data_IF_370059099852
#
_entry.id   IF_370059099852
#
_cell.length_a   1.000
_cell.length_b   1.000
_cell.length_c   1.000
_cell.angle_alpha   90.00
_cell.angle_beta   90.00
_cell.angle_gamma   90.00
#
_symmetry.space_group_name_H-M   'P 1'
#
loop_
_entity.id
_entity.type
_entity.pdbx_description
1 polymer ?
#
# COMPACT_ATOMS: atom_id res chain seq x y z
N UNK A 1 -2.70 -10.41 11.20
CA UNK A 1 -3.83 -10.09 11.77
C UNK A 1 -4.50 -11.20 11.37
N UNK A 2 -4.96 -12.28 12.45
CA UNK A 2 -6.07 -13.37 12.19
C UNK A 2 -7.29 -13.22 11.48
N UNK A 3 -7.90 -13.31 10.83
CA UNK A 3 -9.21 -13.11 10.06
C UNK A 3 -10.15 -14.64 10.60
N UNK A 4 -10.71 -14.42 11.40
CA UNK A 4 -11.40 -15.78 11.62
C UNK A 4 -12.52 -16.62 10.53
N UNK A 5 -12.92 -15.66 10.26
CA UNK A 5 -14.24 -16.00 8.87
C UNK A 5 -13.35 -16.74 7.44
N UNK A 6 -11.88 -16.44 7.36
CA UNK A 6 -11.00 -16.72 6.18
C UNK A 6 -9.81 -17.97 6.49
N UNK A 7 -9.82 -17.86 7.61
CA UNK A 7 -8.48 -18.20 8.45
C UNK A 7 -6.88 -17.37 7.88
N UNK A 8 -7.19 -15.87 7.10
CA UNK A 8 -6.38 -15.58 6.79
C UNK A 8 -5.15 -15.22 7.80
N UNK A 9 -3.63 -15.21 7.64
CA UNK A 9 -2.77 -14.29 8.13
C UNK A 9 -2.39 -13.37 7.25
N UNK A 10 -2.09 -11.88 7.80
CA UNK A 10 -1.91 -10.78 7.30
C UNK A 10 -1.01 -10.13 7.85
N UNK A 11 0.21 -9.67 7.09
CA UNK A 11 1.19 -8.79 7.62
C UNK A 11 0.81 -7.44 7.09
N UNK A 12 1.14 -6.43 7.88
CA UNK A 12 1.40 -5.46 7.57
C UNK A 12 2.96 -4.98 7.49
N UNK A 13 3.46 -4.13 6.57
CA UNK A 13 4.96 -3.83 6.24
C UNK A 13 5.10 -2.26 5.79
N UNK A 14 6.15 -1.56 6.50
CA UNK A 14 6.63 -0.29 6.25
C UNK A 14 7.56 -0.23 5.19
N UNK A 15 7.60 0.96 4.44
CA UNK A 15 8.70 0.93 3.04
C UNK A 15 9.24 2.54 3.83
N UNK A 16 9.26 2.46 4.85
CA UNK A 16 9.84 3.80 5.35
C UNK A 16 10.00 4.02 6.86
N UNK A 17 10.91 4.90 7.93
CA UNK A 17 11.01 4.99 8.63
C UNK A 17 10.80 6.66 9.00
N UNK A 18 9.22 6.59 9.91
CA UNK A 18 8.40 7.92 9.38
C UNK A 18 7.77 8.01 7.81
N UNK A 19 7.46 9.42 7.61
CA UNK A 19 6.75 9.03 6.25
C UNK A 19 7.23 10.66 5.70
N UNK A 20 7.31 11.38 4.33
CA UNK A 20 7.34 12.62 3.95
C UNK A 20 6.38 13.50 3.90
N UNK A 21 4.84 11.96 3.38
CA UNK A 21 3.71 12.37 3.34
C UNK A 21 2.89 13.09 4.82
N UNK A 22 2.43 14.40 4.62
CA UNK A 22 1.74 15.20 6.12
C UNK A 22 0.03 15.11 6.13
N UNK A 23 -0.29 13.98 6.05
CA UNK A 23 -1.83 13.75 6.10
C UNK A 23 -2.10 13.74 7.53
N UNK A 24 -3.29 14.85 7.77
CA UNK A 24 -3.20 15.29 8.93
C UNK A 24 -3.76 14.19 9.76
N UNK A 25 -4.38 13.37 9.85
CA UNK A 25 -4.87 12.17 10.35
C UNK A 25 -4.00 11.04 10.69
N UNK A 26 -2.92 10.87 9.91
CA UNK A 26 -1.96 9.93 9.57
C UNK A 26 -0.99 9.98 10.68
N UNK A 27 -0.42 9.30 11.97
CA UNK A 27 0.96 9.53 12.65
C UNK A 27 2.08 9.54 12.50
N UNK A 28 2.41 8.51 11.43
CA UNK A 28 3.41 8.46 10.95
C UNK A 28 3.80 9.82 9.96
N UNK A 29 2.67 10.18 9.54
CA UNK A 29 3.05 11.94 8.67
C UNK A 29 3.63 12.80 9.76
N UNK A 30 3.04 12.78 10.97
CA UNK A 30 3.34 13.82 12.25
C UNK A 30 4.71 13.32 12.83
N UNK A 31 5.58 12.32 12.09
CA UNK A 31 7.13 12.27 12.67
C UNK A 31 8.25 12.49 12.04
N UNK A 32 7.30 12.96 10.52
CA UNK A 32 8.83 13.14 9.75
C UNK A 32 9.48 12.21 9.69
N UNK A 33 10.13 12.29 7.86
CA UNK A 33 11.00 11.15 7.03
C UNK A 33 12.09 10.83 7.32
N UNK A 34 12.48 9.62 8.49
CA UNK A 34 14.05 10.02 8.64
C UNK A 34 14.51 8.84 7.59
N UNK A 35 14.40 8.07 6.57
CA UNK A 35 15.31 7.30 5.57
C UNK A 35 14.05 6.02 5.31
N UNK A 36 14.31 5.79 3.77
CA UNK A 36 13.71 4.74 3.21
C UNK A 36 14.51 3.44 3.94
N UNK A 37 13.61 2.51 3.80
CA UNK A 37 14.08 0.95 4.51
C UNK A 37 14.76 0.31 2.71
N UNK A 38 15.05 -0.84 2.67
CA UNK A 38 16.06 -1.51 1.61
C UNK A 38 14.98 -2.41 1.81
N UNK A 39 15.01 -2.79 0.30
CA UNK A 39 14.45 -4.07 -0.34
C UNK A 39 14.36 -5.13 0.74
N UNK A 40 16.32 -5.42 1.64
CA UNK A 40 16.25 -6.43 2.73
C UNK A 40 15.34 -6.22 3.91
N UNK A 41 15.08 -4.99 4.17
CA UNK A 41 14.89 -4.77 5.28
C UNK A 41 12.95 -4.62 5.53
N UNK A 42 12.33 -4.47 4.15
CA UNK A 42 11.05 -4.47 4.04
C UNK A 42 11.00 -6.17 3.79
N UNK A 43 12.08 -6.99 3.28
CA UNK A 43 11.73 -8.53 2.94
C UNK A 43 11.69 -9.08 4.68
N UNK A 44 12.55 -8.73 5.21
CA UNK A 44 13.11 -9.16 6.62
C UNK A 44 11.73 -8.91 7.60
N UNK A 45 10.68 -8.01 7.45
CA UNK A 45 9.88 -7.68 8.30
C UNK A 45 8.48 -8.87 8.04
N UNK A 46 8.49 -9.27 6.27
CA UNK A 46 7.87 -10.67 6.46
C UNK A 46 8.26 -11.69 7.30
N UNK A 47 9.66 -11.88 6.55
CA UNK A 47 10.09 -13.10 6.63
C UNK A 47 10.22 -13.62 8.67
N UNK A 48 10.44 -12.13 9.01
CA UNK A 48 10.71 -12.40 10.48
C UNK A 48 8.65 -13.10 11.08
N UNK A 49 8.18 -12.05 10.73
CA UNK A 49 6.51 -12.23 10.77
C UNK A 49 5.98 -13.71 10.52
N UNK A 50 6.74 -14.17 9.66
CA UNK A 50 6.65 -15.72 8.84
C UNK A 50 6.46 -16.81 9.45
N UNK A 51 7.74 -16.36 10.31
CA UNK A 51 8.78 -17.28 11.40
C UNK A 51 7.67 -17.34 12.42
N UNK A 52 7.87 -16.25 12.84
CA UNK A 52 6.72 -16.25 13.99
C UNK A 52 5.18 -16.55 14.38
N UNK A 53 4.65 -16.90 12.87
CA UNK A 53 2.94 -17.65 12.48
C UNK A 53 3.21 -18.71 12.78
N UNK A 54 4.56 -19.51 11.79
CA UNK A 54 4.86 -20.79 11.99
C UNK A 54 4.50 -21.14 13.51
N UNK A 55 5.10 -21.07 14.25
CA UNK A 55 6.02 -21.16 15.62
C UNK A 55 4.30 -21.17 16.29
N UNK A 56 4.03 -19.72 16.32
CA UNK A 56 2.64 -19.47 17.19
C UNK A 56 1.10 -20.26 16.84
N UNK A 57 1.28 -20.43 15.09
CA UNK A 57 -0.22 -20.62 14.81
C UNK A 57 0.40 -21.72 13.53
N UNK A 58 1.09 -22.57 13.89
CA UNK A 58 1.52 -23.85 13.17
C UNK A 58 1.04 -23.58 11.36
N UNK A 59 0.87 -21.77 10.53
CA UNK A 59 1.43 -22.33 9.32
C UNK A 59 2.03 -20.87 9.19
N UNK A 60 2.24 -20.40 7.58
CA UNK A 60 2.53 -19.41 7.28
C UNK A 60 1.33 -18.52 7.42
N UNK A 61 2.42 -16.66 7.03
CA UNK A 61 1.21 -15.91 6.44
C UNK A 61 1.08 -16.55 5.15
N UNK A 62 -0.70 -15.77 4.82
CA UNK A 62 -0.83 -15.72 3.27
C UNK A 62 -1.40 -14.81 2.49
N UNK A 63 -1.32 -13.21 3.39
CA UNK A 63 -1.07 -11.94 2.66
C UNK A 63 -0.19 -11.18 3.06
N UNK A 64 0.19 -10.29 2.59
CA UNK A 64 0.87 -9.09 2.88
C UNK A 64 0.47 -7.73 2.53
N UNK A 65 0.61 -6.66 3.06
CA UNK A 65 0.09 -5.28 2.89
C UNK A 65 0.95 -4.16 3.28
N UNK A 66 1.50 -3.31 2.11
CA UNK A 66 2.44 -2.55 2.32
C UNK A 66 1.30 -0.85 2.84
N UNK A 67 1.01 -1.39 4.05
CA UNK A 67 -0.26 -0.21 4.52
C UNK A 67 0.49 0.20 5.67
N UNK A 68 1.74 0.36 6.49
CA UNK A 68 2.92 0.54 7.42
C UNK A 68 3.67 1.49 7.14
N UNK A 69 4.39 2.33 7.81
CA UNK A 69 5.09 3.51 7.48
C UNK A 69 5.55 4.02 5.99
N UNK A 70 5.02 4.88 6.05
CA UNK A 70 5.60 5.44 4.40
C UNK A 70 4.86 5.05 3.05
N UNK A 71 5.29 6.13 2.42
CA UNK A 71 4.70 5.40 0.82
C UNK A 71 5.13 4.82 -0.40
N UNK A 72 4.71 4.03 -0.08
CA UNK A 72 5.63 2.52 -1.35
C UNK A 72 6.24 3.17 -2.43
N UNK A 73 4.95 3.83 -3.05
CA UNK A 73 5.67 4.34 -3.96
C UNK A 73 6.55 5.72 -4.43
N UNK A 74 7.02 6.13 -3.14
CA UNK A 74 8.02 7.41 -2.68
C UNK A 74 9.52 6.27 -2.78
N UNK A 75 9.73 5.22 -2.21
CA UNK A 75 10.56 3.80 -2.61
C UNK A 75 10.32 3.00 -3.55
N UNK A 76 10.06 3.37 -4.98
CA UNK A 76 9.49 2.51 -5.36
C UNK A 76 10.52 1.39 -6.06
N UNK A 77 12.07 1.39 -6.22
CA UNK A 77 13.05 0.32 -6.26
C UNK A 77 12.97 -0.51 -5.23
N UNK A 78 12.87 -0.07 -3.95
CA UNK A 78 13.25 -0.95 -2.90
C UNK A 78 11.27 -1.96 -2.81
N UNK A 79 10.42 -1.24 -2.88
CA UNK A 79 9.53 -1.25 -2.73
C UNK A 79 9.18 -3.09 -3.89
N UNK A 80 9.24 -2.40 -4.97
CA UNK A 80 9.64 -3.60 -6.51
C UNK A 80 10.37 -4.44 -6.49
N UNK A 81 11.70 -4.13 -5.67
CA UNK A 81 12.77 -5.64 -5.32
C UNK A 81 11.93 -6.58 -4.25
N UNK A 82 11.48 -5.68 -3.16
CA UNK A 82 10.82 -6.56 -1.96
C UNK A 82 10.05 -7.83 -2.53
N UNK A 83 8.60 -6.75 -3.40
CA UNK A 83 8.02 -7.87 -4.07
C UNK A 83 8.14 -9.02 -4.51
N UNK A 84 9.45 -8.80 -5.63
CA UNK A 84 10.64 -9.77 -6.54
C UNK A 84 10.87 -10.64 -5.36
N UNK A 85 11.37 -10.78 -4.39
CA UNK A 85 11.58 -11.49 -2.99
C UNK A 85 10.63 -12.48 -2.67
N UNK A 86 10.01 -11.61 -2.21
CA UNK A 86 8.60 -12.43 -1.35
C UNK A 86 7.90 -13.52 -2.41
N UNK A 87 7.96 -12.79 -3.84
CA UNK A 87 7.39 -13.84 -4.53
C UNK A 87 8.61 -14.71 -5.56
N UNK A 88 9.44 -14.60 -5.51
CA UNK A 88 10.84 -15.66 -5.56
C UNK A 88 10.68 -16.98 -4.83
N UNK A 89 10.86 -17.89 -5.52
CA UNK A 89 10.49 -19.31 -5.18
C UNK A 89 11.97 -19.67 -4.04
N UNK A 90 11.17 -20.29 -3.03
CA UNK A 90 12.91 -20.71 -2.03
C UNK A 90 14.02 -21.35 -2.92
N UNK A 91 15.09 -21.62 -2.37
CA UNK A 91 15.40 -20.36 -1.16
C UNK A 91 15.56 -19.22 -0.95
N UNK A 92 15.17 -18.46 -2.61
CA UNK A 92 15.51 -16.97 -2.85
C UNK A 92 14.42 -15.92 -2.15
N UNK A 93 13.17 -16.57 -1.80
CA UNK A 93 12.21 -15.76 -1.10
C UNK A 93 11.19 -17.05 -0.73
N UNK A 94 9.97 -15.99 -0.52
CA UNK A 94 9.26 -16.80 0.17
C UNK A 94 8.00 -17.62 -0.68
N UNK A 95 7.86 -17.88 -2.46
CA UNK A 95 7.20 -18.27 -2.68
C UNK A 95 5.79 -17.73 -2.89
N UNK A 96 5.62 -16.42 -2.38
CA UNK A 96 4.20 -15.65 -2.13
C UNK A 96 3.48 -15.28 -3.60
N UNK A 97 2.29 -15.87 -3.92
CA UNK A 97 1.88 -15.38 -5.04
C UNK A 97 1.21 -13.85 -4.94
N UNK A 98 1.63 -13.63 -6.14
CA UNK A 98 1.66 -11.72 -6.39
C UNK A 98 0.40 -11.25 -5.69
N UNK A 99 -1.02 -12.18 -6.18
CA UNK A 99 -2.58 -11.64 -5.81
C UNK A 99 -2.32 -11.45 -4.27
N UNK A 100 -1.42 -12.23 -3.59
CA UNK A 100 -1.47 -12.21 -2.09
C UNK A 100 -0.72 -10.90 -1.58
N UNK A 101 -0.36 -10.19 -2.02
CA UNK A 101 0.13 -8.82 -1.46
C UNK A 101 -0.39 -7.39 -2.27
N UNK A 102 -0.62 -6.68 -1.34
CA UNK A 102 -1.50 -5.21 -1.89
C UNK A 102 -0.31 -3.92 -1.46
N UNK A 103 0.12 -3.55 -2.76
CA UNK A 103 0.65 -2.08 -2.30
C UNK A 103 -0.73 -0.97 -2.16
N UNK A 104 -0.44 -0.09 -1.02
CA UNK A 104 -1.05 0.98 -1.00
C UNK A 104 -0.35 2.47 -1.28
N UNK A 105 -1.28 3.33 -2.07
CA UNK A 105 -0.54 4.25 -2.19
C UNK A 105 -1.42 5.92 -2.10
N UNK A 106 -1.24 6.97 -1.47
CA UNK A 106 -1.71 7.84 -1.17
C UNK A 106 -2.44 8.24 -2.48
N UNK A 107 -1.87 7.87 -3.18
CA UNK A 107 -1.92 8.39 -4.94
C UNK A 107 -1.09 9.40 -5.18
N UNK A 108 0.15 8.71 -6.06
CA UNK A 108 0.80 9.63 -6.92
C UNK A 108 0.78 8.70 -8.59
N UNK A 109 0.08 9.98 -9.19
CA UNK A 109 -0.55 9.53 -10.54
C UNK A 109 0.54 8.59 -11.35
N UNK A 110 1.64 9.63 -11.52
CA UNK A 110 2.90 9.29 -12.64
C UNK A 110 3.27 7.87 -12.06
N UNK A 111 3.55 7.38 -10.52
CA UNK A 111 4.04 6.27 -10.40
C UNK A 111 2.61 4.89 -10.66
N UNK A 112 1.67 5.20 -9.94
CA UNK A 112 0.77 4.12 -10.68
C UNK A 112 0.79 4.25 -12.04
N UNK A 113 0.95 5.24 -13.05
CA UNK A 113 1.56 5.07 -14.33
C UNK A 113 2.45 4.03 -14.79
N UNK A 114 3.65 4.41 -13.95
CA UNK A 114 5.00 3.46 -13.96
C UNK A 114 4.69 1.48 -13.22
N UNK A 115 3.87 1.81 -12.44
CA UNK A 115 3.64 0.74 -11.98
C UNK A 115 2.86 -0.53 -12.92
N UNK A 116 1.90 0.30 -13.59
CA UNK A 116 1.31 -0.28 -15.38
C UNK A 116 2.21 -0.93 -16.28
N UNK A 117 3.13 0.01 -16.63
CA UNK A 117 4.41 0.37 -17.70
C UNK A 117 4.92 -1.08 -17.34
N UNK A 118 5.59 -1.48 -15.95
CA UNK A 118 6.66 -2.21 -15.94
C UNK A 118 5.84 -3.76 -15.31
N UNK A 119 4.61 -4.05 -15.18
CA UNK A 119 3.61 -5.04 -15.69
C UNK A 119 3.68 -5.60 -13.96
N UNK A 120 3.40 -4.47 -13.46
CA UNK A 120 3.09 -4.97 -11.87
C UNK A 120 1.70 -5.78 -11.71
N UNK A 121 1.95 -6.88 -11.08
CA UNK A 121 1.26 -8.11 -11.34
C UNK A 121 0.46 -8.86 -9.28
N UNK A 122 0.87 -7.56 -8.61
CA UNK A 122 -0.02 -7.72 -7.64
C UNK A 122 -1.33 -6.73 -7.17
N UNK A 123 -2.19 -6.96 -6.29
CA UNK A 123 -3.13 -5.72 -5.92
C UNK A 123 -2.69 -4.15 -5.62
N UNK A 124 -3.49 -3.32 -5.84
CA UNK A 124 -3.31 -1.75 -6.22
C UNK A 124 -4.47 -1.64 -5.46
N UNK A 125 -3.76 -0.52 -3.69
CA UNK A 125 -4.99 -0.06 -3.11
C UNK A 125 -4.68 1.15 -3.20
N UNK A 126 -5.68 2.83 -3.40
CA UNK A 126 -6.16 3.65 -3.25
C UNK A 126 -6.25 4.62 -1.92
N UNK A 127 -5.69 4.90 -1.16
CA UNK A 127 -5.89 5.72 -0.29
C UNK A 127 -6.82 6.89 -0.45
N UNK A 128 -7.88 6.68 -0.76
CA UNK A 128 -8.92 7.67 -1.31
C UNK A 128 -9.27 8.83 -0.55
N UNK A 129 -10.05 8.67 1.11
CA UNK A 129 -10.23 9.50 2.31
C UNK A 129 -11.46 10.35 2.18
N UNK A 130 -11.56 10.90 0.65
CA UNK A 130 -12.23 11.99 0.15
C UNK A 130 -12.60 11.70 -1.12
N UNK A 131 -14.28 12.18 -1.89
CA UNK A 131 -14.55 11.92 -2.84
C UNK A 131 -14.76 13.48 -3.16
N UNK A 132 -14.22 14.44 -2.85
CA UNK A 132 -14.27 15.50 -3.61
C UNK A 132 -12.72 16.34 -3.11
N UNK A 133 -11.97 16.88 -4.09
CA UNK A 133 -10.32 17.71 -4.25
C UNK A 133 -10.37 18.61 -3.10
N UNK A 134 -11.05 19.41 -2.42
CA UNK A 134 -11.47 20.37 -1.20
C UNK A 134 -11.07 19.59 -0.50
N UNK A 135 -11.93 18.67 0.30
CA UNK A 135 -11.89 17.94 1.51
C UNK A 135 -10.56 17.15 1.47
N UNK A 136 -10.43 16.52 0.68
CA UNK A 136 -8.84 15.93 -0.03
C UNK A 136 -7.62 16.58 0.45
N UNK A 137 -7.55 17.71 0.07
CA UNK A 137 -6.77 18.87 0.00
C UNK A 137 -6.36 18.70 1.41
N UNK A 138 -7.41 18.99 2.10
CA UNK A 138 -7.59 19.24 3.70
C UNK A 138 -6.38 18.29 4.62
N UNK A 139 -7.03 16.69 4.19
CA UNK A 139 -6.35 16.30 4.67
C UNK A 139 -5.44 15.38 4.10
N UNK A 140 -5.08 15.60 2.88
CA UNK A 140 -3.88 14.79 2.14
C UNK A 140 -3.56 16.03 1.21
N UNK A 141 -2.27 16.72 1.65
CA UNK A 141 -1.63 17.69 1.27
C UNK A 141 -1.38 17.36 -0.56
N UNK A 142 -0.49 15.62 -0.59
CA UNK A 142 -0.04 15.25 -1.86
C UNK A 142 -1.45 15.69 -2.69
N UNK A 143 -2.22 15.21 -2.46
CA UNK A 143 -3.85 15.76 -3.59
C UNK A 143 -3.33 17.18 -4.35
N UNK A 144 -2.80 18.04 -3.92
CA UNK A 144 -2.49 19.58 -4.70
C UNK A 144 -1.16 19.15 -5.89
N UNK A 145 -0.70 17.87 -6.33
CA UNK A 145 -0.29 18.03 -7.03
C UNK A 145 -0.76 16.25 -8.02
N UNK A 146 -1.86 15.67 -7.22
CA UNK A 146 -2.16 14.85 -7.95
C UNK A 146 -3.56 14.32 -7.63
N UNK A 147 -4.60 15.60 -8.16
CA UNK A 147 -5.77 15.71 -7.98
C UNK A 147 -6.50 14.81 -8.26
N UNK A 148 -8.06 14.43 -7.99
CA UNK A 148 -9.34 13.17 -8.20
C UNK A 148 -8.66 12.82 -9.97
N UNK A 149 -9.14 13.79 -10.72
CA UNK A 149 -8.90 13.95 -11.82
C UNK A 149 -7.79 12.70 -12.45
N UNK A 150 -6.22 13.52 -12.08
CA UNK A 150 -5.24 12.71 -12.64
C UNK A 150 -5.02 11.43 -12.01
N UNK A 151 -5.95 11.22 -10.68
CA UNK A 151 -5.62 9.98 -10.10
C UNK A 151 -6.60 8.65 -10.94
N UNK A 152 -7.69 9.23 -11.60
CA UNK A 152 -8.60 8.96 -12.06
C UNK A 152 -7.96 8.01 -13.22
N UNK A 153 -7.78 8.62 -14.23
CA UNK A 153 -6.66 9.06 -15.58
C UNK A 153 -5.69 7.40 -15.11
N UNK A 154 -5.09 8.07 -14.28
CA UNK A 154 -4.26 6.73 -14.00
C UNK A 154 -4.33 5.77 -13.33
N UNK A 155 -5.66 5.30 -12.58
CA UNK A 155 -6.44 4.41 -12.31
C UNK A 155 -6.56 3.38 -13.57
N UNK A 156 -7.11 3.89 -14.16
CA UNK A 156 -7.79 3.61 -15.27
C UNK A 156 -6.75 3.31 -16.14
N UNK A 157 -5.36 3.60 -16.94
CA UNK A 157 -4.61 3.38 -17.60
C UNK A 157 -4.02 2.41 -16.18
N UNK A 158 -3.80 1.83 -15.19
CA UNK A 158 -3.61 0.75 -14.79
C UNK A 158 -4.53 -0.42 -14.73
N UNK A 159 -5.58 0.08 -14.45
CA UNK A 159 -6.72 -1.01 -14.96
C UNK A 159 -5.96 -1.70 -16.14
N UNK A 160 -6.60 -0.80 -17.43
CA UNK A 160 -6.31 -1.78 -18.39
C UNK A 160 -5.42 -2.34 -19.24
N UNK A 161 -4.21 -1.82 -18.50
CA UNK A 161 -2.90 -2.48 -18.73
C UNK A 161 -2.63 -3.86 -17.90
N UNK A 162 -3.32 -4.11 -17.00
CA UNK A 162 -3.18 -4.50 -15.88
C UNK A 162 -4.18 -5.68 -15.48
N UNK A 163 -4.74 -5.45 -15.53
CA UNK A 163 -6.55 -5.71 -15.36
C UNK A 163 -6.28 -6.45 -13.56
N UNK A 164 -5.45 -5.85 -12.98
CA UNK A 164 -5.69 -5.82 -11.51
C UNK A 164 -6.44 -5.63 -10.86
N UNK A 165 -7.08 -6.05 -9.65
CA UNK A 165 -8.35 -5.68 -8.76
C UNK A 165 -7.27 -3.92 -8.51
N UNK A 166 -8.45 -3.26 -8.08
CA UNK A 166 -8.08 -1.71 -7.34
C UNK A 166 -8.84 -2.11 -6.38
N UNK A 167 -8.11 -1.63 -5.24
CA UNK A 167 -9.46 -1.18 -4.29
C UNK A 167 -9.50 0.11 -3.35
N UNK A 168 -10.41 1.00 -2.87
CA UNK A 168 -10.24 2.15 -2.19
C UNK A 168 -10.44 2.50 -0.90
N UNK A 169 -9.66 2.90 -0.13
CA UNK A 169 -9.57 2.73 1.22
C UNK A 169 -10.06 4.29 1.96
N UNK A 170 -11.06 4.21 2.26
CA UNK A 170 -11.72 5.33 2.72
C UNK A 170 -12.21 5.56 4.53
N UNK A 171 -11.69 6.54 4.79
CA UNK A 171 -11.99 6.49 6.45
C UNK A 171 -13.14 7.41 6.45
N UNK A 172 -14.07 7.35 7.09
CA UNK A 172 -14.98 8.18 7.38
C UNK A 172 -14.70 9.19 8.86
N UNK A 173 -14.61 10.37 8.61
CA UNK A 173 -15.01 11.12 9.61
C UNK A 173 -16.08 11.99 9.84
N UNK A 174 -16.30 11.90 10.91
CA UNK A 174 -17.77 12.29 11.70
C UNK A 174 -17.76 14.16 11.14
N UNK A 175 -18.68 13.99 10.41
CA UNK A 175 -19.37 16.37 9.88
C UNK A 175 -18.13 16.43 8.96
N UNK A 176 -17.40 15.28 8.41
CA UNK A 176 -16.54 16.03 7.70
C UNK A 176 -16.88 15.36 5.77
N UNK A 177 -16.80 13.96 5.74
CA UNK A 177 -16.67 13.63 4.37
C UNK A 177 -17.65 11.94 4.60
N UNK A 178 -18.37 12.34 5.75
CA UNK A 178 -19.49 11.14 5.80
C UNK A 178 -21.26 11.40 5.47
N UNK A 179 -21.18 12.16 4.46
CA UNK A 179 -22.49 12.57 3.98
C UNK A 179 -22.60 11.90 2.92
N UNK A 180 -24.24 12.28 2.31
CA UNK A 180 -24.62 11.30 1.25
C UNK A 180 -23.91 11.80 0.06
N UNK A 181 -24.07 12.90 -0.12
CA UNK A 181 -23.20 13.79 -1.33
C UNK A 181 -21.44 13.11 -1.50
N UNK A 182 -20.52 12.57 -0.35
CA UNK A 182 -19.67 12.19 0.07
C UNK A 182 -19.48 10.54 -0.73
N UNK A 183 -20.73 9.68 -1.11
CA UNK A 183 -20.64 8.17 -0.91
C UNK A 183 -21.33 8.21 -2.79
#
# INVERSE_FOLDING_TARGET
IPVPADERFTVCVSTQVGCSLTCTFCATGRMGRKRNLSAGEIFDQVAGVNRQSIQSFGRPLSNVVYMGMGEPLLTYSNTMESIARLTSPAPLGLGMGARRITVSTAGIAKMIRKLADDGYRSNLALSLHAADDKKRNEIMPINESNNLAALMEALEYFYEKTKNRISYEYIAFERFNDSIEDA
#
